data_IF_970469960390
#
_entry.id   IF_970469960390
#
_cell.length_a   1.000
_cell.length_b   1.000
_cell.length_c   1.000
_cell.angle_alpha   90.00
_cell.angle_beta   90.00
_cell.angle_gamma   90.00
#
_symmetry.space_group_name_H-M   'P 1'
#
loop_
_entity.id
_entity.type
_entity.pdbx_description
1 polymer ?
#
# COMPACT_ATOMS: atom_id res chain seq x y z
N UNK A 1 0.38 -3.13 -4.58
CA UNK A 1 -0.74 -2.27 -3.80
C UNK A 1 -2.41 -2.51 -4.55
N UNK A 2 -2.85 -2.61 -3.58
CA UNK A 2 -4.04 -2.17 -3.76
C UNK A 2 -4.68 -0.89 -3.90
N UNK A 3 -4.94 -0.26 -4.91
CA UNK A 3 -5.80 0.89 -4.92
C UNK A 3 -7.18 1.14 -4.09
N UNK A 4 -7.20 2.28 -3.71
CA UNK A 4 -8.12 2.52 -2.19
C UNK A 4 -9.55 3.69 -3.28
N UNK A 5 -10.58 2.31 -3.23
CA UNK A 5 -11.86 2.78 -3.75
C UNK A 5 -12.52 4.06 -3.14
N UNK A 6 -12.85 4.78 -3.95
CA UNK A 6 -13.40 6.11 -3.62
C UNK A 6 -14.69 6.42 -4.06
N UNK A 7 -15.77 6.16 -2.99
CA UNK A 7 -17.35 6.48 -3.47
C UNK A 7 -18.22 7.40 -3.02
N UNK A 8 -18.69 8.12 -4.41
CA UNK A 8 -19.52 9.27 -3.93
C UNK A 8 -20.53 9.57 -4.51
N UNK A 9 -21.78 9.81 -4.17
CA UNK A 9 -22.83 10.04 -4.94
C UNK A 9 -22.87 12.16 -4.31
N UNK A 10 -23.84 12.65 -5.76
CA UNK A 10 -23.71 13.78 -5.62
C UNK A 10 -24.69 14.32 -6.65
N UNK A 11 -25.77 15.42 -6.53
CA UNK A 11 -26.70 15.98 -7.12
C UNK A 11 -25.95 17.38 -7.77
N UNK A 12 -25.92 18.12 -6.87
CA UNK A 12 -25.02 19.46 -7.06
C UNK A 12 -23.89 19.53 -7.95
N UNK A 13 -22.90 18.17 -7.51
CA UNK A 13 -21.27 18.30 -8.05
C UNK A 13 -20.33 18.51 -6.88
N UNK A 14 -20.79 19.16 -5.59
CA UNK A 14 -19.63 19.61 -4.29
C UNK A 14 -19.59 18.35 -4.08
N UNK A 15 -20.12 17.32 -3.58
CA UNK A 15 -18.95 15.99 -3.37
C UNK A 15 -18.52 15.21 -4.06
N UNK A 16 -18.82 15.40 -5.65
CA UNK A 16 -17.88 15.01 -6.55
C UNK A 16 -16.56 15.91 -6.94
N UNK A 17 -16.60 17.05 -6.48
CA UNK A 17 -15.25 17.80 -6.18
C UNK A 17 -14.75 17.66 -5.46
N UNK A 18 -15.10 17.11 -4.10
CA UNK A 18 -14.34 16.76 -2.66
C UNK A 18 -13.68 15.67 -3.21
N UNK A 19 -14.57 14.56 -3.71
CA UNK A 19 -13.50 13.34 -4.49
C UNK A 19 -12.72 12.91 -4.97
N UNK A 20 -12.79 14.22 -6.06
CA UNK A 20 -11.49 14.52 -6.57
C UNK A 20 -10.64 14.73 -6.18
N UNK A 21 -10.74 15.73 -5.29
CA UNK A 21 -9.56 16.60 -4.52
C UNK A 21 -9.15 15.73 -3.27
N UNK A 22 -10.06 14.38 -3.24
CA UNK A 22 -9.31 13.48 -1.89
C UNK A 22 -8.57 13.26 -2.95
N UNK A 23 -8.54 12.23 -4.36
CA UNK A 23 -8.18 11.70 -5.41
C UNK A 23 -6.44 12.21 -5.41
N UNK A 24 -6.43 13.47 -5.87
CA UNK A 24 -5.48 14.40 -6.48
C UNK A 24 -4.43 14.10 -5.17
N UNK A 25 -5.01 14.36 -3.77
CA UNK A 25 -3.80 14.55 -2.74
C UNK A 25 -3.48 12.57 -2.28
N UNK A 26 -4.50 12.07 -2.56
CA UNK A 26 -4.06 10.21 -2.43
C UNK A 26 -2.94 10.46 -3.60
N UNK A 27 -3.09 10.58 -4.27
CA UNK A 27 -2.17 10.31 -5.63
C UNK A 27 -3.33 9.47 -6.63
N UNK A 28 -3.48 9.89 -7.96
CA UNK A 28 -4.28 9.17 -8.69
C UNK A 28 -4.32 7.89 -9.28
N UNK A 29 -2.85 7.27 -9.14
CA UNK A 29 -2.25 6.31 -9.16
C UNK A 29 -2.38 5.03 -8.21
N UNK A 30 -3.14 5.65 -7.18
CA UNK A 30 -3.67 4.40 -6.19
C UNK A 30 -4.35 4.79 -5.36
N UNK A 31 -5.56 5.09 -6.35
CA UNK A 31 -7.07 5.58 -5.58
C UNK A 31 -7.72 5.87 -7.29
N UNK A 32 -9.13 4.71 -7.42
CA UNK A 32 -10.00 4.97 -8.05
C UNK A 32 -10.90 5.56 -7.50
N UNK A 33 -11.92 6.34 -8.55
CA UNK A 33 -12.95 6.63 -8.51
C UNK A 33 -14.55 6.58 -8.62
N UNK A 34 -15.51 6.60 -8.16
CA UNK A 34 -17.03 5.71 -8.45
C UNK A 34 -17.92 6.50 -8.10
N UNK A 35 -18.65 7.01 -8.89
CA UNK A 35 -20.12 7.45 -8.52
C UNK A 35 -20.79 6.13 -8.24
N UNK A 36 -21.52 6.41 -7.28
CA UNK A 36 -22.29 4.82 -6.62
C UNK A 36 -23.58 4.91 -7.19
N UNK A 37 -23.53 5.76 -8.07
CA UNK A 37 -25.51 5.40 -9.11
C UNK A 37 -24.54 4.28 -10.14
N UNK A 38 -23.57 4.59 -10.07
CA UNK A 38 -22.86 3.67 -11.41
C UNK A 38 -22.71 2.21 -10.52
N UNK A 39 -22.33 2.04 -9.44
CA UNK A 39 -21.59 1.27 -8.72
C UNK A 39 -22.43 -0.08 -8.32
N UNK A 40 -21.56 -0.93 -8.31
CA UNK A 40 -22.19 -2.27 -7.43
C UNK A 40 -21.65 -2.83 -6.39
N UNK A 41 -21.93 -3.91 -5.43
CA UNK A 41 -21.42 -4.43 -5.13
C UNK A 41 -19.74 -5.22 -5.38
N UNK A 42 -19.65 -5.46 -6.36
CA UNK A 42 -18.25 -6.26 -6.18
C UNK A 42 -17.26 -5.34 -6.63
N UNK A 43 -17.88 -3.92 -6.79
CA UNK A 43 -16.96 -2.96 -7.07
C UNK A 43 -16.81 -2.22 -5.77
N UNK A 44 -17.04 -2.95 -4.74
CA UNK A 44 -16.38 -1.71 -3.47
C UNK A 44 -15.82 -3.15 -2.82
N UNK A 45 -16.22 -4.49 -3.03
CA UNK A 45 -15.89 -5.71 -2.58
C UNK A 45 -14.64 -5.90 -3.17
N UNK A 46 -14.03 -5.41 -3.97
CA UNK A 46 -12.71 -5.55 -4.34
C UNK A 46 -11.31 -4.65 -3.41
N UNK A 47 -12.12 -3.86 -3.02
CA UNK A 47 -10.86 -3.01 -2.08
C UNK A 47 -11.28 -3.15 -0.70
N UNK A 48 -9.96 -3.14 -0.21
CA UNK A 48 -9.76 -2.90 1.58
C UNK A 48 -9.48 -1.51 1.94
N UNK A 49 -9.77 -0.47 0.98
CA UNK A 49 -9.22 0.46 1.89
C UNK A 49 -10.93 1.30 1.12
N UNK A 50 -11.45 2.01 1.51
CA UNK A 50 -12.30 2.49 0.97
C UNK A 50 -12.39 4.47 1.46
N UNK A 51 -13.15 5.02 0.80
CA UNK A 51 -13.37 6.26 1.23
C UNK A 51 -14.45 6.66 1.20
N UNK A 52 -15.82 7.16 1.10
CA UNK A 52 -17.55 7.30 0.98
C UNK A 52 -17.62 8.63 1.64
N UNK A 53 -18.28 9.09 0.03
CA UNK A 53 -18.75 10.90 0.08
C UNK A 53 -19.93 10.47 0.39
N UNK A 54 -20.64 11.13 1.18
CA UNK A 54 -22.00 11.14 1.40
C UNK A 54 -23.06 12.81 1.81
N UNK A 55 -23.50 13.19 0.49
CA UNK A 55 -24.35 14.95 0.66
C UNK A 55 -25.43 14.36 1.58
N UNK A 56 -25.55 15.63 2.68
CA UNK A 56 -26.96 15.15 3.73
C UNK A 56 -28.06 16.48 2.30
N UNK A 57 -28.88 15.85 2.31
CA UNK A 57 -30.35 16.32 1.76
C UNK A 57 -31.97 16.68 2.71
N UNK A 58 -32.36 17.94 2.57
CA UNK A 58 -33.56 18.08 3.54
C UNK A 58 -33.72 18.08 4.66
N UNK A 59 -34.27 17.11 5.47
CA UNK A 59 -33.95 17.00 6.70
C UNK A 59 -33.08 16.35 7.44
N UNK A 60 -32.44 15.98 6.61
CA UNK A 60 -31.13 15.02 7.43
C UNK A 60 -30.59 13.93 6.66
N UNK A 61 -31.89 13.34 5.42
CA UNK A 61 -31.86 12.52 4.55
C UNK A 61 -30.16 12.04 3.72
N UNK A 62 -29.76 11.27 3.31
CA UNK A 62 -29.02 10.79 2.27
C UNK A 62 -29.40 10.98 1.55
N UNK A 63 -28.44 11.02 -0.01
CA UNK A 63 -28.88 11.79 -0.89
C UNK A 63 -29.61 10.31 -1.91
N UNK A 64 -30.05 10.28 -2.95
CA UNK A 64 -31.03 9.72 -3.36
C UNK A 64 -30.51 8.16 -3.76
N UNK A 65 -28.95 8.14 -4.53
CA UNK A 65 -28.15 7.35 -5.33
C UNK A 65 -27.72 6.47 -4.19
N UNK A 66 -26.80 7.14 -2.94
CA UNK A 66 -27.32 6.43 -1.81
C UNK A 66 -28.40 5.56 -1.01
N UNK A 67 -29.03 6.14 -1.02
CA UNK A 67 -30.44 5.38 -0.33
C UNK A 67 -30.79 4.46 -1.28
N UNK A 68 -30.80 4.52 -2.53
CA UNK A 68 -30.85 3.24 -3.56
C UNK A 68 -30.00 2.13 -3.40
N UNK A 69 -29.02 2.60 -3.06
CA UNK A 69 -27.71 1.66 -2.31
C UNK A 69 -27.57 1.18 -1.44
N UNK A 70 -27.95 1.75 -0.33
CA UNK A 70 -28.18 0.87 1.47
C UNK A 70 -28.39 -0.33 1.20
N UNK A 71 -29.71 -0.74 0.26
CA UNK A 71 -29.67 -2.14 0.24
C UNK A 71 -28.85 -3.20 0.05
N UNK A 72 -28.03 -2.73 -1.10
CA UNK A 72 -26.86 -3.48 -1.28
C UNK A 72 -25.39 -3.16 -0.37
N UNK A 73 -25.53 -2.44 0.12
CA UNK A 73 -23.72 -2.11 1.38
C UNK A 73 -24.42 -2.93 2.41
N UNK A 74 -25.50 -2.80 2.96
CA UNK A 74 -25.87 -4.05 3.79
C UNK A 74 -25.78 -5.15 3.87
N UNK A 75 -25.53 -5.67 2.81
CA UNK A 75 -25.28 -7.14 2.41
C UNK A 75 -23.43 -7.30 2.20
N UNK A 76 -22.69 -6.36 2.09
CA UNK A 76 -21.31 -6.00 2.09
C UNK A 76 -20.14 -6.67 3.44
N UNK A 77 -19.81 -7.42 3.76
CA UNK A 77 -18.76 -7.99 5.05
C UNK A 77 -18.13 -7.07 4.72
N UNK A 78 -17.93 -5.97 6.14
CA UNK A 78 -16.63 -5.17 6.07
C UNK A 78 -15.76 -5.28 6.98
N UNK A 79 -15.48 -6.77 7.95
CA UNK A 79 -14.50 -6.80 8.83
C UNK A 79 -13.54 -6.56 8.90
N UNK A 80 -12.74 -6.83 7.41
CA UNK A 80 -10.96 -6.59 6.88
C UNK A 80 -11.14 -5.22 6.35
N UNK A 81 -12.28 -4.43 6.05
CA UNK A 81 -12.09 -3.04 5.47
C UNK A 81 -12.00 -1.83 6.21
N UNK A 82 -11.22 -0.91 5.49
CA UNK A 82 -11.01 0.41 6.47
C UNK A 82 -10.91 1.34 5.87
N UNK A 83 -12.36 1.92 6.28
CA UNK A 83 -13.48 3.28 5.49
C UNK A 83 -13.26 4.56 6.00
N UNK A 84 -12.83 5.23 5.47
CA UNK A 84 -12.76 6.56 5.97
C UNK A 84 -14.06 7.78 5.16
N UNK A 85 -14.71 8.26 6.23
CA UNK A 85 -16.29 9.33 5.62
C UNK A 85 -15.92 10.46 5.51
N UNK A 86 -16.74 11.06 4.27
CA UNK A 86 -16.70 12.75 4.24
C UNK A 86 -18.03 13.23 3.87
N UNK A 87 -18.64 14.20 4.17
CA UNK A 87 -20.03 14.52 4.01
C UNK A 87 -19.81 16.24 3.80
N UNK A 88 -20.84 16.44 3.07
CA UNK A 88 -21.31 17.86 2.49
C UNK A 88 -22.66 18.50 3.16
N UNK A 89 -22.68 19.37 4.12
CA UNK A 89 -24.07 19.50 4.17
C UNK A 89 -24.10 21.59 4.53
N UNK A 90 -25.13 22.07 4.98
CA UNK A 90 -25.14 23.32 5.34
C UNK A 90 -25.37 23.31 6.38
N UNK A 91 -24.13 23.68 7.81
CA UNK A 91 -24.79 24.13 9.29
C UNK A 91 -25.56 25.43 9.72
N UNK A 92 -25.83 26.45 8.23
CA UNK A 92 -26.64 27.53 8.47
C UNK A 92 -28.03 27.45 8.56
N UNK A 93 -28.55 27.27 7.03
CA UNK A 93 -29.92 26.48 7.07
C UNK A 93 -30.36 25.48 7.20
N UNK A 94 -29.72 24.83 7.99
CA UNK A 94 -30.14 22.70 8.15
C UNK A 94 -29.24 22.72 9.35
N UNK A 95 -28.93 23.54 10.43
CA UNK A 95 -28.15 23.33 11.21
C UNK A 95 -28.45 22.27 12.44
N UNK A 96 -29.86 21.77 12.39
CA UNK A 96 -30.39 20.19 13.40
C UNK A 96 -30.01 19.23 12.34
N UNK A 97 -29.47 19.19 11.14
CA UNK A 97 -29.56 17.76 10.20
C UNK A 97 -28.19 17.70 9.78
N UNK A 98 -27.14 19.19 10.27
CA UNK A 98 -25.82 18.95 9.60
C UNK A 98 -25.10 17.91 9.37
N UNK A 99 -24.60 17.58 8.41
CA UNK A 99 -23.97 16.08 7.88
C UNK A 99 -24.65 14.68 8.80
N UNK A 100 -25.93 15.03 8.56
CA UNK A 100 -26.58 13.54 9.30
C UNK A 100 -26.68 12.54 8.22
N UNK A 101 -26.30 12.42 6.97
CA UNK A 101 -26.37 11.10 6.18
C UNK A 101 -25.17 10.68 6.47
N UNK A 102 -23.89 11.23 6.60
CA UNK A 102 -22.41 10.63 7.15
C UNK A 102 -23.08 9.67 8.45
N UNK A 103 -23.44 10.18 9.45
CA UNK A 103 -23.85 9.09 10.64
C UNK A 103 -24.92 8.01 10.09
N UNK A 104 -26.05 8.42 9.28
CA UNK A 104 -26.76 6.77 9.27
C UNK A 104 -25.93 5.94 8.46
N UNK A 105 -25.00 6.60 7.55
CA UNK A 105 -24.02 5.48 6.44
C UNK A 105 -23.34 4.94 7.78
N UNK A 106 -22.48 5.75 8.58
CA UNK A 106 -22.09 5.01 9.60
C UNK A 106 -22.06 3.59 10.42
N UNK A 107 -23.43 4.11 10.57
CA UNK A 107 -24.85 2.84 11.70
C UNK A 107 -24.36 1.90 10.63
N UNK A 108 -24.12 1.94 9.36
CA UNK A 108 -24.93 0.24 8.58
C UNK A 108 -23.16 -0.13 8.24
N UNK A 109 -22.12 0.99 8.21
CA UNK A 109 -20.87 0.23 7.90
C UNK A 109 -20.55 -0.85 9.86
N UNK A 110 -20.55 0.11 11.02
CA UNK A 110 -20.27 -0.39 12.20
C UNK A 110 -21.30 -1.77 12.31
N UNK A 111 -22.84 -1.66 11.62
CA UNK A 111 -23.44 -3.07 11.79
C UNK A 111 -22.58 -3.90 11.17
N UNK A 112 -21.68 -3.74 9.88
CA UNK A 112 -21.33 -4.60 9.35
C UNK A 112 -19.69 -4.67 9.40
N UNK A 113 -19.56 -4.89 10.92
CA UNK A 113 -17.90 -4.73 11.41
C UNK A 113 -16.90 -3.97 10.92
N UNK A 114 -17.13 -2.83 9.88
CA UNK A 114 -16.20 -2.10 9.26
C UNK A 114 -15.21 -1.22 10.61
N UNK A 115 -14.26 -1.06 9.43
CA UNK A 115 -13.31 0.00 10.84
C UNK A 115 -13.04 1.08 10.26
N UNK A 116 -13.90 2.19 10.89
CA UNK A 116 -13.67 3.20 10.60
C UNK A 116 -12.80 4.11 11.02
N UNK A 117 -12.62 4.96 10.32
CA UNK A 117 -11.06 6.30 10.41
C UNK A 117 -11.07 7.71 9.91
N UNK A 118 -10.49 8.28 10.43
CA UNK A 118 -10.60 10.01 10.06
C UNK A 118 -11.68 10.27 10.44
N UNK A 119 -12.01 10.29 11.87
CA UNK A 119 -12.72 11.38 12.63
C UNK A 119 -12.34 12.72 12.98
N UNK A 120 -13.10 13.74 12.92
CA UNK A 120 -13.14 15.32 12.52
C UNK A 120 -13.61 15.81 13.87
N UNK A 121 -12.66 16.88 14.42
CA UNK A 121 -13.36 17.67 15.25
C UNK A 121 -14.46 18.76 14.56
N UNK A 122 -15.41 18.56 16.18
CA UNK A 122 -16.51 19.63 15.69
C UNK A 122 -16.35 21.27 15.65
N UNK A 123 -14.58 21.38 16.76
CA UNK A 123 -14.30 22.96 16.93
C UNK A 123 -14.20 23.48 15.44
N UNK A 124 -14.48 24.82 15.67
CA UNK A 124 -15.09 25.50 14.23
C UNK A 124 -16.47 25.37 13.41
N UNK A 125 -17.17 24.75 14.11
CA UNK A 125 -18.61 24.49 13.15
C UNK A 125 -19.70 25.51 14.16
N UNK A 126 -20.57 26.07 13.77
CA UNK A 126 -21.72 26.23 14.57
C UNK A 126 -23.21 26.01 13.54
N UNK A 127 -23.34 24.72 14.07
CA UNK A 127 -24.77 23.80 13.91
C UNK A 127 -25.14 23.25 15.24
N UNK A 128 -26.72 22.95 15.76
CA UNK A 128 -27.72 22.74 16.14
C UNK A 128 -27.40 21.48 16.82
N UNK A 129 -27.61 20.03 15.51
CA UNK A 129 -27.77 18.83 15.82
C UNK A 129 -27.11 18.19 14.97
N UNK A 130 -26.46 17.03 15.06
CA UNK A 130 -26.16 16.33 13.82
C UNK A 130 -25.88 14.96 14.32
N UNK A 131 -26.43 13.49 13.41
CA UNK A 131 -26.81 12.23 13.72
C UNK A 131 -25.13 11.78 13.64
N UNK A 132 -24.18 12.34 13.08
CA UNK A 132 -22.77 12.01 12.63
C UNK A 132 -21.89 12.06 13.62
N UNK A 133 -22.13 12.94 14.99
CA UNK A 133 -21.29 12.94 16.30
C UNK A 133 -21.34 11.57 16.66
N UNK A 134 -19.95 11.83 17.46
CA UNK A 134 -19.64 10.88 18.29
C UNK A 134 -19.01 11.53 19.55
N UNK A 135 -19.88 11.21 20.81
CA UNK A 135 -19.11 12.05 21.95
C UNK A 135 -19.20 13.33 22.22
N UNK A 136 -20.46 14.02 20.86
CA UNK A 136 -20.28 15.38 21.35
C UNK A 136 -19.35 16.50 20.59
N UNK A 137 -18.21 15.56 20.68
CA UNK A 137 -16.71 16.37 20.39
C UNK A 137 -15.90 16.04 18.81
N UNK A 138 -16.75 15.04 17.95
CA UNK A 138 -16.37 14.43 16.75
C UNK A 138 -17.26 13.94 16.02
N UNK A 139 -16.93 14.34 14.60
CA UNK A 139 -17.93 13.65 13.56
C UNK A 139 -16.88 12.10 13.05
N UNK A 140 -18.35 11.91 12.69
CA UNK A 140 -17.91 10.22 12.48
C UNK A 140 -16.43 10.25 11.12
N UNK A 141 -16.59 11.20 10.37
CA UNK A 141 -15.77 12.01 9.05
C UNK A 141 -15.67 13.05 8.80
N UNK A 142 -15.18 13.34 7.89
CA UNK A 142 -14.61 14.74 7.00
C UNK A 142 -16.03 15.13 6.90
N UNK A 143 -16.47 16.57 8.05
CA UNK A 143 -18.09 17.12 7.60
C UNK A 143 -17.57 18.94 6.51
N UNK A 144 -18.06 18.79 5.23
CA UNK A 144 -17.41 19.93 4.88
C UNK A 144 -18.84 20.77 4.57
N UNK A 145 -18.88 22.21 4.60
CA UNK A 145 -19.98 23.14 3.90
C UNK A 145 -19.34 24.00 2.85
N UNK A 146 -19.67 23.52 1.31
CA UNK A 146 -18.87 24.67 0.76
C UNK A 146 -19.95 25.77 0.43
N UNK A 147 -20.73 25.56 0.91
CA UNK A 147 -22.65 26.67 1.45
C UNK A 147 -22.08 28.04 1.78
N UNK A 148 -21.93 27.30 3.25
CA UNK A 148 -21.15 28.79 4.04
C UNK A 148 -19.77 28.39 4.41
N UNK A 149 -19.27 27.59 4.03
CA UNK A 149 -17.82 27.31 4.94
C UNK A 149 -16.53 27.37 3.67
N UNK A 150 -16.71 27.52 2.51
CA UNK A 150 -15.57 26.77 1.13
C UNK A 150 -14.55 27.36 1.43
N UNK A 151 -13.72 28.73 1.99
CA UNK A 151 -12.57 28.79 2.41
C UNK A 151 -11.65 28.07 3.27
N UNK A 152 -12.82 27.55 4.11
CA UNK A 152 -11.86 26.50 5.24
C UNK A 152 -11.70 25.03 4.54
N UNK A 153 -12.10 24.90 3.85
CA UNK A 153 -12.35 23.38 3.16
C UNK A 153 -11.06 22.96 2.44
N UNK A 154 -10.59 23.32 1.92
CA UNK A 154 -8.98 23.43 1.71
C UNK A 154 -8.00 22.90 2.73
N UNK A 155 -8.38 23.60 3.70
CA UNK A 155 -6.67 23.48 4.81
C UNK A 155 -7.95 22.32 6.18
N UNK A 156 -9.46 21.99 6.06
CA UNK A 156 -9.76 20.61 6.54
C UNK A 156 -9.56 19.51 6.10
N UNK A 157 -9.74 19.62 4.31
CA UNK A 157 -9.17 18.45 3.66
C UNK A 157 -7.89 17.96 3.99
N UNK A 158 -6.74 19.09 4.09
CA UNK A 158 -5.24 18.83 4.20
C UNK A 158 -5.07 18.27 5.26
N UNK A 159 -5.63 19.18 6.59
CA UNK A 159 -5.43 17.88 7.68
C UNK A 159 -5.82 16.91 7.60
N UNK A 160 -7.01 16.78 6.85
CA UNK A 160 -7.93 15.36 7.50
C UNK A 160 -7.22 14.07 6.86
N UNK A 161 -6.79 14.63 5.31
CA UNK A 161 -6.02 13.70 4.09
C UNK A 161 -4.71 13.22 4.78
N UNK A 162 -3.60 14.33 5.70
CA UNK A 162 -2.84 13.97 6.54
C UNK A 162 -2.59 12.60 7.76
N UNK A 163 -4.25 13.02 8.34
CA UNK A 163 -4.47 11.89 9.54
C UNK A 163 -5.07 10.49 8.96
N UNK A 164 -5.69 10.72 7.53
CA UNK A 164 -5.77 9.12 7.25
C UNK A 164 -5.12 8.60 6.18
N UNK A 165 -3.83 9.42 5.48
CA UNK A 165 -3.17 9.06 4.48
C UNK A 165 -1.66 7.98 5.55
N UNK A 166 -1.76 8.47 6.58
CA UNK A 166 -0.96 7.41 7.61
C UNK A 166 -1.78 6.46 7.22
N UNK A 167 -2.92 5.88 7.25
CA UNK A 167 -3.66 4.43 7.54
C UNK A 167 -3.97 4.02 6.27
N UNK A 168 -4.41 4.58 5.38
CA UNK A 168 -4.61 4.66 3.48
C UNK A 168 -3.18 4.23 2.80
N UNK A 169 -2.33 4.67 3.50
CA UNK A 169 -1.10 4.66 2.36
C UNK A 169 -0.14 3.61 3.50
N UNK A 170 0.01 3.39 4.73
CA UNK A 170 0.40 2.67 5.30
C UNK A 170 0.09 1.10 4.82
N UNK A 171 1.20 0.35 5.01
CA UNK A 171 1.13 -0.98 5.02
C UNK A 171 0.57 -1.67 6.39
N UNK A 172 -0.80 -1.07 6.47
CA UNK A 172 -1.66 -1.68 7.32
C UNK A 172 -1.89 -2.50 6.11
N UNK A 173 -2.03 -3.94 6.50
CA UNK A 173 -2.68 -5.47 5.94
C UNK A 173 -2.21 -6.46 6.33
N UNK A 174 -2.67 -7.71 6.02
CA UNK A 174 -2.80 -8.81 6.23
C UNK A 174 -1.01 -9.22 7.01
N UNK A 175 -0.18 -8.50 6.27
CA UNK A 175 1.43 -8.68 6.38
C UNK A 175 1.98 -6.98 6.85
N UNK A 176 1.99 -6.59 6.82
CA UNK A 176 2.47 -5.30 7.40
C UNK A 176 1.51 -4.27 8.26
N UNK A 177 2.42 -4.16 9.29
CA UNK A 177 1.94 -2.79 10.22
C UNK A 177 3.40 -1.81 10.17
N UNK A 178 2.82 -0.56 10.91
CA UNK A 178 3.63 0.46 10.89
C UNK A 178 5.05 0.73 11.05
N UNK A 179 4.87 0.10 12.61
CA UNK A 179 6.21 -0.15 13.24
C UNK A 179 6.43 -2.22 13.14
N UNK A 180 7.66 -2.36 12.68
CA UNK A 180 8.13 -4.03 12.66
C UNK A 180 8.94 -4.20 13.23
N UNK A 181 9.12 -5.71 13.74
CA UNK A 181 10.64 -6.10 14.19
C UNK A 181 11.39 -6.48 12.50
N UNK A 182 12.58 -6.08 12.98
CA UNK A 182 13.84 -6.63 11.95
C UNK A 182 14.88 -7.34 12.57
N UNK A 183 15.32 -8.57 11.84
CA UNK A 183 16.83 -8.98 11.96
C UNK A 183 17.31 -9.05 11.24
N UNK A 184 18.54 -7.47 11.05
CA UNK A 184 19.19 -7.30 10.20
C UNK A 184 20.58 -7.73 10.50
N UNK A 185 21.70 -8.36 9.85
CA UNK A 185 23.27 -8.77 9.91
C UNK A 185 23.55 -8.98 8.42
N UNK A 186 25.16 -8.65 8.92
CA UNK A 186 26.22 -8.86 7.49
C UNK A 186 27.54 -9.67 8.42
N UNK A 187 27.81 -10.36 6.87
CA UNK A 187 28.45 -11.57 7.05
C UNK A 187 29.98 -10.65 6.03
N UNK A 188 31.17 -10.64 6.58
CA UNK A 188 31.90 -10.09 6.20
C UNK A 188 32.74 -11.36 5.37
N UNK A 189 33.48 -11.55 3.71
CA UNK A 189 33.65 -12.24 3.51
C UNK A 189 32.51 -13.65 2.26
N UNK A 190 31.47 -12.78 2.44
CA UNK A 190 30.43 -13.94 2.34
C UNK A 190 30.08 -13.58 1.07
N UNK A 191 29.91 -14.62 0.17
CA UNK A 191 28.92 -14.56 -1.21
C UNK A 191 27.85 -14.24 -1.19
N UNK A 192 27.04 -14.26 -1.79
CA UNK A 192 25.45 -14.10 -2.32
C UNK A 192 25.11 -15.37 -1.39
N UNK A 193 25.57 -16.19 -2.07
CA UNK A 193 25.24 -17.95 -2.25
C UNK A 193 25.48 -18.65 -0.49
N UNK A 194 26.57 -18.10 -0.02
CA UNK A 194 27.37 -18.06 1.72
C UNK A 194 26.08 -17.78 2.24
N UNK A 195 25.41 -16.59 2.39
CA UNK A 195 24.50 -15.94 2.75
C UNK A 195 23.22 -16.70 2.58
N UNK A 196 22.99 -17.04 1.47
CA UNK A 196 21.03 -17.70 1.25
C UNK A 196 21.47 -18.96 1.86
N UNK A 197 22.81 -19.42 2.79
CA UNK A 197 22.75 -20.96 3.03
C UNK A 197 22.28 -20.83 4.60
N UNK A 198 23.29 -19.81 5.06
CA UNK A 198 22.79 -19.28 6.13
C UNK A 198 21.55 -19.05 6.65
N UNK A 199 20.97 -18.26 5.64
CA UNK A 199 19.61 -18.16 6.07
C UNK A 199 18.70 -18.86 5.76
N UNK A 200 19.03 -20.12 5.07
CA UNK A 200 18.32 -20.97 4.92
C UNK A 200 18.43 -22.19 5.61
N UNK A 201 19.75 -22.50 6.99
CA UNK A 201 20.01 -22.72 7.79
C UNK A 201 19.10 -22.39 9.00
N UNK A 202 19.31 -20.98 9.61
CA UNK A 202 18.13 -19.81 10.16
C UNK A 202 16.69 -20.31 10.28
N UNK A 203 16.40 -20.61 9.12
CA UNK A 203 15.02 -20.60 8.78
C UNK A 203 14.74 -22.31 9.39
N UNK A 204 15.52 -22.86 9.02
CA UNK A 204 14.99 -24.68 9.30
C UNK A 204 15.17 -24.52 10.84
N UNK A 205 16.16 -24.03 11.44
CA UNK A 205 16.64 -24.16 12.51
C UNK A 205 15.17 -23.36 13.74
N UNK A 206 14.41 -22.14 13.04
CA UNK A 206 13.45 -21.68 13.67
C UNK A 206 12.21 -22.45 13.59
N UNK A 207 12.11 -22.64 12.30
CA UNK A 207 10.92 -23.53 12.08
C UNK A 207 11.28 -25.23 11.15
N UNK A 208 11.81 -26.47 12.28
CA UNK A 208 12.09 -27.22 11.50
C UNK A 208 11.30 -28.53 10.73
N UNK A 209 9.86 -28.19 11.00
CA UNK A 209 8.87 -28.70 9.88
C UNK A 209 8.89 -27.80 8.46
N UNK A 210 9.55 -27.30 8.19
CA UNK A 210 9.60 -26.69 7.08
C UNK A 210 10.29 -27.37 6.03
N UNK A 211 9.74 -27.76 4.97
CA UNK A 211 10.14 -28.58 3.57
C UNK A 211 11.17 -27.92 3.50
N UNK A 212 12.24 -28.72 2.76
CA UNK A 212 13.48 -27.85 2.01
C UNK A 212 13.51 -27.12 1.03
N UNK A 213 14.26 -25.89 1.42
CA UNK A 213 13.89 -24.88 0.48
C UNK A 213 14.62 -25.06 -0.90
N UNK A 214 13.78 -24.44 -1.80
CA UNK A 214 14.56 -24.13 -3.30
C UNK A 214 14.81 -22.92 -3.87
N UNK A 215 15.71 -22.72 -4.49
CA UNK A 215 16.34 -21.84 -5.70
C UNK A 215 15.68 -21.73 -6.76
N UNK A 216 15.53 -20.28 -7.02
CA UNK A 216 15.38 -20.17 -8.94
C UNK A 216 15.65 -18.77 -8.79
N UNK A 217 16.04 -18.17 -10.16
CA UNK A 217 16.87 -16.97 -10.74
C UNK A 217 15.67 -16.93 -10.69
N UNK A 218 15.93 -15.60 -11.08
CA UNK A 218 14.51 -14.30 -11.70
C UNK A 218 13.86 -14.27 -12.54
N UNK A 219 15.38 -14.53 -13.80
CA UNK A 219 15.22 -15.12 -15.16
C UNK A 219 14.41 -16.23 -15.30
N UNK A 220 14.32 -17.35 -14.97
CA UNK A 220 13.86 -18.69 -14.63
C UNK A 220 13.04 -18.49 -14.36
N UNK A 221 12.22 -18.13 -13.32
CA UNK A 221 11.13 -17.32 -12.58
C UNK A 221 10.18 -16.49 -13.41
N UNK A 222 10.73 -15.84 -14.65
CA UNK A 222 9.46 -15.20 -15.38
C UNK A 222 9.46 -15.95 -16.72
N UNK A 223 10.69 -16.92 -16.72
CA UNK A 223 10.71 -18.05 -18.23
C UNK A 223 9.00 -18.81 -17.50
N UNK A 224 9.04 -18.97 -16.27
CA UNK A 224 8.12 -20.41 -15.70
C UNK A 224 7.24 -19.68 -15.47
N UNK A 225 6.84 -18.92 -14.96
CA UNK A 225 5.61 -17.56 -14.92
C UNK A 225 4.57 -17.30 -15.70
N UNK A 226 5.18 -16.53 -16.31
CA UNK A 226 5.16 -15.80 -17.87
C UNK A 226 5.49 -16.32 -19.06
N UNK A 227 5.96 -17.00 -18.88
CA UNK A 227 6.87 -17.75 -20.29
C UNK A 227 7.82 -16.76 -21.63
N UNK A 228 8.39 -15.81 -20.61
CA UNK A 228 8.94 -14.76 -21.18
C UNK A 228 10.01 -14.40 -20.81
N UNK A 229 11.42 -14.21 -21.83
CA UNK A 229 12.36 -13.60 -20.99
C UNK A 229 12.78 -12.07 -20.26
N UNK A 230 12.59 -11.84 -19.46
CA UNK A 230 12.65 -10.18 -18.62
C UNK A 230 13.49 -9.43 -19.44
N UNK A 231 14.38 -9.97 -19.80
CA UNK A 231 15.20 -8.90 -20.85
C UNK A 231 15.53 -8.64 -22.05
N UNK A 232 15.02 -10.00 -23.27
CA UNK A 232 15.02 -10.50 -24.38
C UNK A 232 13.69 -9.58 -25.09
N UNK A 233 12.48 -9.91 -24.05
CA UNK A 233 11.24 -10.11 -24.86
C UNK A 233 11.06 -8.60 -25.15
N UNK A 234 10.25 -9.15 -26.13
CA UNK A 234 9.91 -7.65 -26.55
C UNK A 234 8.69 -6.73 -25.27
N UNK A 235 8.73 -5.39 -25.92
CA UNK A 235 8.28 -4.52 -24.83
C UNK A 235 6.72 -4.42 -24.94
N UNK A 236 6.05 -4.41 -26.09
CA UNK A 236 5.04 -4.58 -26.62
C UNK A 236 4.44 -6.13 -25.92
N UNK A 237 5.10 -7.10 -26.08
CA UNK A 237 4.77 -8.74 -24.98
C UNK A 237 4.63 -8.47 -23.87
N UNK A 238 5.25 -7.41 -23.38
CA UNK A 238 5.14 -7.41 -21.83
C UNK A 238 3.98 -6.39 -21.78
N UNK A 239 3.59 -5.70 -22.53
CA UNK A 239 2.36 -4.59 -22.22
C UNK A 239 1.02 -5.51 -22.48
N UNK A 240 1.08 -6.69 -23.18
CA UNK A 240 0.18 -7.09 -23.65
C UNK A 240 -0.32 -7.99 -22.03
N UNK A 241 0.58 -8.34 -21.66
CA UNK A 241 0.50 -9.20 -20.32
C UNK A 241 -0.08 -8.47 -19.40
N UNK A 242 0.55 -7.05 -18.99
CA UNK A 242 -0.03 -6.08 -18.22
C UNK A 242 -1.22 -6.12 -18.29
N UNK A 243 -1.77 -5.46 -19.38
CA UNK A 243 -3.24 -4.76 -19.61
C UNK A 243 -4.15 -6.29 -19.27
N UNK A 244 -3.51 -7.42 -18.87
CA UNK A 244 -4.82 -8.56 -19.21
C UNK A 244 -4.94 -8.98 -17.30
N UNK A 245 -4.14 -7.63 -16.97
CA UNK A 245 -4.04 -7.91 -15.05
C UNK A 245 -5.59 -6.88 -14.93
N UNK A 246 -6.22 -7.16 -14.22
CA UNK A 246 -7.60 -5.99 -14.14
C UNK A 246 -7.25 -5.12 -13.39
N UNK A 247 -6.62 -4.93 -12.35
CA UNK A 247 -6.32 -3.54 -12.21
C UNK A 247 -5.71 -2.86 -12.97
N UNK A 248 -5.48 -2.99 -14.11
CA UNK A 248 -4.47 -1.72 -15.42
C UNK A 248 -5.02 -2.12 -16.34
N UNK A 249 -6.65 -2.46 -16.44
CA UNK A 249 -7.42 -2.19 -17.53
C UNK A 249 -7.28 -1.23 -18.55
N UNK A 250 -6.38 -1.06 -19.39
CA UNK A 250 -6.19 -0.08 -20.49
C UNK A 250 -5.97 1.40 -19.77
N UNK A 251 -5.56 1.59 -18.78
CA UNK A 251 -5.06 2.72 -18.17
C UNK A 251 -3.77 3.48 -18.48
N UNK A 252 -3.12 1.78 -18.04
CA UNK A 252 -1.13 1.67 -17.49
C UNK A 252 -0.52 2.55 -18.50
N UNK A 253 0.02 3.28 -18.38
CA UNK A 253 1.07 4.22 -18.95
C UNK A 253 2.23 3.79 -18.36
N UNK A 254 3.14 2.77 -18.12
CA UNK A 254 4.61 3.06 -17.77
C UNK A 254 5.43 3.11 -18.78
N UNK A 255 5.94 4.13 -18.28
CA UNK A 255 7.84 4.44 -19.43
C UNK A 255 8.57 3.65 -19.39
N UNK A 256 9.11 2.76 -18.20
CA UNK A 256 9.69 1.92 -18.67
C UNK A 256 9.89 0.42 -18.01
N UNK A 257 10.95 -1.19 -19.02
CA UNK A 257 10.32 -1.94 -18.78
C UNK A 257 10.96 -2.10 -17.37
N UNK A 258 11.63 -2.14 -16.54
CA UNK A 258 11.16 -2.27 -15.17
C UNK A 258 10.33 -2.07 -14.43
N UNK A 259 9.36 -0.84 -14.45
CA UNK A 259 8.46 -0.95 -14.25
C UNK A 259 7.21 -2.14 -14.27
N UNK A 260 7.32 -2.38 -15.38
CA UNK A 260 6.81 -3.10 -15.80
C UNK A 260 6.55 -5.00 -15.59
N UNK A 261 8.43 -5.05 -15.02
CA UNK A 261 8.64 -6.08 -14.75
C UNK A 261 8.33 -5.87 -13.16
N UNK A 262 8.54 -4.73 -12.25
CA UNK A 262 8.03 -5.03 -11.41
C UNK A 262 6.32 -5.66 -11.10
N UNK A 263 5.79 -4.70 -11.62
CA UNK A 263 4.67 -5.22 -11.88
C UNK A 263 4.15 -6.58 -11.67
N UNK A 264 4.68 -7.42 -13.21
CA UNK A 264 4.63 -8.62 -12.96
C UNK A 264 5.09 -9.48 -12.27
N UNK A 265 6.00 -9.34 -11.63
CA UNK A 265 6.51 -9.98 -10.46
C UNK A 265 5.69 -9.83 -9.38
N UNK A 266 5.43 -8.40 -8.84
CA UNK A 266 4.38 -8.52 -7.94
C UNK A 266 3.27 -8.82 -7.72
N UNK A 267 2.16 -8.84 -9.14
CA UNK A 267 1.01 -9.21 -9.24
C UNK A 267 1.10 -10.62 -9.88
N UNK A 268 1.90 -11.11 -10.25
CA UNK A 268 1.97 -12.83 -10.75
C UNK A 268 2.47 -13.38 -10.49
N UNK A 269 3.90 -13.09 -10.33
CA UNK A 269 4.71 -14.36 -9.68
C UNK A 269 4.93 -14.11 -8.07
N UNK A 270 4.78 -13.55 -7.45
CA UNK A 270 5.29 -13.53 -6.24
C UNK A 270 4.18 -13.92 -5.29
N UNK A 271 2.85 -13.84 -5.65
CA UNK A 271 1.90 -14.41 -5.03
C UNK A 271 1.69 -16.00 -5.23
N UNK A 272 2.22 -16.17 -6.01
CA UNK A 272 2.48 -17.80 -6.02
C UNK A 272 3.56 -18.62 -5.99
N UNK A 273 4.46 -17.98 -5.37
CA UNK A 273 5.37 -18.43 -4.57
C UNK A 273 5.69 -18.83 -3.22
N UNK A 274 6.31 -20.09 -3.07
CA UNK A 274 6.54 -20.77 -1.24
C UNK A 274 5.11 -21.35 -1.22
N UNK A 275 3.91 -21.55 -2.20
CA UNK A 275 3.24 -22.24 -1.44
C UNK A 275 3.54 -23.96 -0.71
N UNK A 276 4.59 -24.47 -0.88
CA UNK A 276 4.72 -25.39 -0.59
C UNK A 276 5.94 -25.80 0.21
N UNK A 277 6.82 -25.16 0.26
CA UNK A 277 8.04 -24.67 0.43
C UNK A 277 8.92 -23.19 0.34
N UNK A 278 9.80 -22.98 1.03
CA UNK A 278 10.21 -22.01 1.20
C UNK A 278 10.89 -21.84 -0.28
N UNK A 279 10.85 -20.78 -1.18
CA UNK A 279 11.32 -19.75 -2.19
C UNK A 279 12.53 -19.19 -2.07
N UNK A 280 13.90 -19.12 -2.21
CA UNK A 280 14.44 -18.48 -2.83
C UNK A 280 14.81 -17.79 -3.82
N UNK A 281 14.61 -16.42 -4.27
CA UNK A 281 14.60 -15.58 -5.66
C UNK A 281 15.73 -14.74 -5.96
N UNK A 282 16.50 -15.27 -6.27
CA UNK A 282 18.00 -14.43 -6.57
C UNK A 282 18.53 -14.35 -8.42
N UNK A 283 19.38 -13.15 -7.92
CA UNK A 283 19.73 -12.60 -9.05
C UNK A 283 18.74 -11.67 -10.20
N UNK A 284 18.56 -10.44 -9.29
CA UNK A 284 17.66 -9.43 -9.22
C UNK A 284 17.93 -8.30 -10.58
N UNK A 285 17.18 -7.77 -11.41
CA UNK A 285 17.77 -7.05 -11.89
C UNK A 285 18.52 -5.75 -11.54
N UNK A 286 18.91 -5.32 -12.33
CA UNK A 286 20.47 -4.26 -11.67
C UNK A 286 19.22 -3.05 -11.42
N UNK A 287 18.92 -2.63 -11.82
CA UNK A 287 17.67 -1.69 -11.47
C UNK A 287 16.97 -1.46 -10.18
N UNK A 288 16.39 -2.65 -9.98
CA UNK A 288 15.87 -3.14 -8.65
C UNK A 288 16.89 -3.28 -7.70
N UNK A 289 18.08 -3.48 -7.90
CA UNK A 289 19.63 -3.94 -7.22
C UNK A 289 19.55 -2.97 -5.66
N UNK A 290 19.46 -2.12 -5.58
CA UNK A 290 18.94 -1.12 -4.07
C UNK A 290 20.76 -0.90 -4.19
N UNK A 291 20.80 -1.08 -2.89
CA UNK A 291 22.63 -1.16 -2.71
C UNK A 291 23.38 -2.66 -2.85
N UNK A 292 22.74 -3.59 -3.71
CA UNK A 292 23.57 -4.39 -3.88
C UNK A 292 24.55 -4.80 -5.00
N UNK A 293 25.86 -5.59 -4.96
CA UNK A 293 26.83 -5.11 -6.35
C UNK A 293 26.03 -5.63 -7.34
N UNK A 294 27.13 -5.31 -8.17
CA UNK A 294 26.53 -6.26 -9.96
C UNK A 294 27.17 -7.33 -10.11
N UNK A 295 26.04 -8.64 -10.56
CA UNK A 295 26.55 -9.65 -10.74
C UNK A 295 28.10 -9.87 -11.93
N UNK A 296 29.62 -10.34 -11.19
CA UNK A 296 30.70 -9.85 -11.98
C UNK A 296 30.69 -10.92 -13.42
N UNK A 297 29.24 -11.91 -13.55
CA UNK A 297 29.27 -12.81 -14.49
C UNK A 297 28.51 -12.61 -15.56
N UNK A 298 26.96 -11.07 -15.58
CA UNK A 298 26.28 -10.93 -15.62
C UNK A 298 25.86 -9.52 -15.65
N UNK A 299 26.10 -8.70 -16.18
CA UNK A 299 26.00 -7.25 -15.53
C UNK A 299 24.78 -6.56 -15.68
N UNK A 300 23.60 -7.23 -15.95
CA UNK A 300 22.15 -7.06 -16.21
C UNK A 300 21.65 -7.58 -15.11
N UNK A 301 22.25 -8.60 -13.99
CA UNK A 301 21.93 -9.10 -12.75
C UNK A 301 22.69 -8.46 -11.44
N UNK A 302 21.77 -7.93 -10.73
CA UNK A 302 22.33 -7.64 -9.01
C UNK A 302 22.81 -8.99 -8.56
N UNK A 303 23.98 -8.74 -7.28
CA UNK A 303 24.12 -10.42 -6.34
C UNK A 303 22.73 -9.78 -5.52
N UNK A 304 21.33 -10.10 -5.65
CA UNK A 304 20.43 -9.92 -4.84
C UNK A 304 19.69 -11.10 -4.80
N UNK A 305 19.13 -11.58 -3.60
CA UNK A 305 17.92 -12.39 -3.07
C UNK A 305 16.89 -12.00 -2.33
N UNK A 306 15.91 -12.51 -2.45
CA UNK A 306 14.70 -12.57 -1.58
C UNK A 306 14.15 -14.02 -1.45
N UNK A 307 13.65 -14.00 0.24
CA UNK A 307 12.82 -15.63 0.70
C UNK A 307 11.30 -15.26 0.65
N UNK A 308 10.76 -16.21 0.14
CA UNK A 308 9.26 -16.17 -0.28
C UNK A 308 8.78 -17.45 0.20
N UNK A 309 8.09 -17.48 1.37
CA UNK A 309 7.00 -18.58 1.86
C UNK A 309 5.24 -17.85 1.88
N UNK A 310 4.82 -19.01 1.45
CA UNK A 310 3.13 -18.85 1.00
C UNK A 310 2.88 -17.07 0.61
N UNK A 311 3.50 -16.80 -0.56
CA UNK A 311 3.52 -15.67 -1.07
C UNK A 311 4.08 -14.42 -0.56
N UNK A 312 4.59 -14.50 0.68
CA UNK A 312 5.00 -13.59 1.45
C UNK A 312 6.81 -13.71 1.09
N UNK A 313 6.90 -12.09 1.48
CA UNK A 313 8.07 -12.10 1.94
C UNK A 313 9.01 -12.13 3.15
N UNK A 314 9.71 -12.68 2.95
CA UNK A 314 10.49 -13.04 4.47
C UNK A 314 11.86 -12.20 4.91
N UNK A 315 12.55 -12.31 3.79
CA UNK A 315 13.98 -11.69 4.20
C UNK A 315 14.53 -11.24 2.15
N UNK A 316 15.10 -10.10 2.15
CA UNK A 316 15.66 -9.13 1.79
C UNK A 316 17.30 -9.56 1.62
N UNK A 317 18.22 -9.79 0.97
CA UNK A 317 19.59 -9.39 0.81
C UNK A 317 20.58 -9.73 -0.31
N UNK A 318 21.84 -9.19 0.53
CA UNK A 318 22.39 -8.90 -0.97
C UNK A 318 24.12 -8.95 -0.68
N UNK A 319 24.39 -9.58 -1.83
CA UNK A 319 26.20 -8.93 -1.45
C UNK A 319 26.25 -7.23 -1.95
N UNK A 320 27.03 -6.38 -0.93
CA UNK A 320 26.68 -5.12 -0.93
C UNK A 320 27.76 -4.48 -1.89
N UNK A 321 27.42 -3.65 -2.22
CA UNK A 321 27.97 -2.61 -2.84
C UNK A 321 28.97 -1.87 -2.34
N UNK A 322 30.43 -2.04 -2.40
CA UNK A 322 31.36 -1.33 -1.93
C UNK A 322 32.36 -0.20 -3.00
N UNK A 323 31.23 -0.11 -3.76
CA UNK A 323 32.00 1.58 -4.32
C UNK A 323 31.47 2.41 -4.15
N UNK A 324 31.53 3.14 -3.68
CA UNK A 324 30.97 4.42 -3.25
C UNK A 324 30.43 5.67 -4.24
N UNK A 325 31.46 5.69 -5.34
CA UNK A 325 30.99 6.03 -6.98
C UNK A 325 29.95 5.84 -7.29
N UNK A 326 29.87 5.02 -7.39
CA UNK A 326 28.62 4.01 -8.20
C UNK A 326 27.31 3.73 -6.97
N UNK A 327 27.71 3.85 -5.84
CA UNK A 327 26.22 3.82 -4.86
C UNK A 327 25.91 5.76 -5.10
N UNK A 328 26.75 6.78 -5.14
CA UNK A 328 26.24 7.63 -5.26
C UNK A 328 25.77 8.00 -6.21
N UNK A 329 26.27 7.42 -7.55
CA UNK A 329 25.44 7.51 -8.99
C UNK A 329 24.14 6.82 -8.37
N UNK A 330 23.42 5.93 -7.54
CA UNK A 330 22.58 5.63 -7.59
C UNK A 330 21.62 6.28 -6.51
N UNK A 331 22.08 6.84 -5.67
CA UNK A 331 21.46 7.70 -4.85
C UNK A 331 20.94 8.99 -6.04
N UNK A 332 21.97 9.29 -6.58
CA UNK A 332 21.35 10.79 -7.42
C UNK A 332 20.16 10.40 -8.55
N UNK A 333 20.49 9.13 -9.04
CA UNK A 333 19.27 8.40 -9.86
C UNK A 333 18.30 8.45 -9.18
N UNK A 334 17.93 7.57 -8.24
CA UNK A 334 16.87 7.54 -7.75
C UNK A 334 16.23 8.70 -6.84
N UNK A 335 17.33 9.78 -6.78
CA UNK A 335 16.27 11.40 -6.87
C UNK A 335 16.14 11.95 -7.39
N UNK A 336 16.21 11.94 -8.70
CA UNK A 336 15.71 12.16 -10.06
C UNK A 336 14.32 11.16 -9.98
N UNK A 337 14.50 9.98 -9.92
CA UNK A 337 13.16 9.10 -10.13
C UNK A 337 12.31 9.74 -9.25
N UNK A 338 12.65 10.25 -7.90
CA UNK A 338 11.59 10.23 -6.79
C UNK A 338 11.02 11.77 -7.29
N UNK A 339 11.63 12.69 -8.25
CA UNK A 339 11.20 14.37 -8.76
C UNK A 339 10.41 14.02 -9.82
N UNK A 340 10.57 12.92 -10.51
CA UNK A 340 9.47 12.52 -11.62
C UNK A 340 8.30 12.10 -11.05
N UNK A 341 8.28 11.10 -10.03
CA UNK A 341 7.24 10.74 -9.20
C UNK A 341 6.37 12.03 -8.11
N UNK A 342 7.31 13.21 -8.21
CA UNK A 342 6.22 14.27 -7.51
C UNK A 342 6.90 14.19 -5.79
N UNK A 343 7.70 13.06 -5.93
CA UNK A 343 8.19 12.53 -4.44
C UNK A 343 9.47 13.53 -4.36
N UNK A 344 9.23 14.12 -2.88
CA UNK A 344 10.63 14.99 -2.12
C UNK A 344 11.86 14.39 -2.20
N UNK A 345 12.68 15.01 -2.76
CA UNK A 345 14.12 14.16 -2.59
C UNK A 345 14.58 13.92 -1.03
N UNK A 346 15.70 12.88 -1.45
CA UNK A 346 16.42 12.29 -0.15
C UNK A 346 17.79 12.63 -0.23
N UNK A 347 18.19 13.11 1.23
CA UNK A 347 19.50 13.99 1.74
C UNK A 347 20.35 12.76 1.45
N UNK A 348 21.09 12.39 0.78
CA UNK A 348 22.42 11.48 0.25
C UNK A 348 23.12 11.62 1.34
N UNK A 349 23.53 10.08 2.20
CA UNK A 349 24.10 9.85 3.16
C UNK A 349 25.60 10.02 2.84
N UNK A 350 25.97 11.35 3.06
CA UNK A 350 27.62 11.18 2.44
C UNK A 350 28.32 10.55 3.98
N UNK A 351 28.23 10.31 5.30
CA UNK A 351 28.54 9.42 6.00
C UNK A 351 28.87 7.72 5.71
N UNK A 352 27.80 7.59 5.14
CA UNK A 352 28.20 5.82 4.50
C UNK A 352 28.57 5.89 3.44
N UNK A 353 28.84 6.83 2.58
CA UNK A 353 30.11 6.84 1.39
C UNK A 353 31.15 7.11 1.80
N UNK A 354 31.36 8.01 2.70
CA UNK A 354 33.22 7.58 3.22
C UNK A 354 33.36 6.61 3.76
N UNK A 355 32.57 6.24 4.97
CA UNK A 355 32.29 4.73 5.32
C UNK A 355 32.86 3.90 3.94
N UNK A 356 32.09 3.51 2.80
CA UNK A 356 32.65 2.61 2.12
C UNK A 356 33.97 2.83 1.28
N UNK A 357 34.32 4.29 1.03
CA UNK A 357 35.60 4.69 0.72
C UNK A 357 36.89 4.71 1.53
N UNK A 358 36.44 4.51 2.64
CA UNK A 358 37.32 4.22 4.01
C UNK A 358 38.34 2.69 3.71
N UNK A 359 37.03 1.82 3.24
CA UNK A 359 37.66 0.25 3.02
C UNK A 359 36.94 -0.62 3.66
N UNK A 360 34.97 -0.72 3.37
CA UNK A 360 34.68 -1.76 3.39
C UNK A 360 34.56 -2.72 2.54
N UNK A 361 34.96 -4.20 3.78
CA UNK A 361 35.54 -5.67 3.11
C UNK A 361 34.26 -5.97 2.03
N UNK A 362 34.77 -6.75 1.29
CA UNK A 362 33.46 -7.62 0.59
C UNK A 362 32.35 -8.08 1.67
N UNK A 363 31.15 -8.36 1.29
CA UNK A 363 30.62 -8.72 2.40
C UNK A 363 28.97 -9.01 1.86
N UNK A 364 28.39 -9.79 2.94
CA UNK A 364 27.18 -9.95 2.13
C UNK A 364 26.06 -9.32 3.04
N UNK A 365 25.01 -8.99 2.82
CA UNK A 365 23.80 -8.06 4.44
C UNK A 365 22.55 -9.22 4.05
N UNK A 366 21.53 -9.41 4.86
CA UNK A 366 20.21 -9.41 4.86
C UNK A 366 19.52 -8.96 5.73
N UNK A 367 18.22 -8.55 5.32
CA UNK A 367 17.22 -7.98 6.61
C UNK A 367 16.15 -9.05 6.52
N UNK A 368 16.08 -9.84 7.80
CA UNK A 368 14.98 -10.57 7.65
C UNK A 368 13.44 -10.01 8.90
N UNK A 369 12.61 -9.89 8.17
CA UNK A 369 10.95 -9.73 9.11
C UNK A 369 10.61 -10.84 9.94
N UNK A 370 10.87 -10.56 11.31
CA UNK A 370 10.93 -11.39 12.64
C UNK A 370 9.20 -11.44 12.62
N UNK A 371 8.57 -10.31 12.76
CA UNK A 371 6.85 -10.77 13.02
C UNK A 371 6.35 -11.52 11.87
N UNK A 372 6.84 -11.83 10.39
CA UNK A 372 6.39 -12.35 9.62
C UNK A 372 7.08 -14.05 9.66
N UNK A 373 8.10 -14.16 10.35
CA UNK A 373 8.45 -15.15 10.40
C UNK A 373 7.69 -15.70 11.59
N UNK A 374 7.37 -15.36 12.62
CA UNK A 374 6.74 -15.42 13.97
C UNK A 374 5.03 -16.27 13.52
N UNK A 375 5.00 -14.94 12.77
CA UNK A 375 3.69 -15.34 11.98
C UNK A 375 3.58 -16.96 11.34
N UNK A 376 4.66 -17.02 10.73
CA UNK A 376 4.29 -18.42 9.79
C UNK A 376 4.51 -19.67 10.85
N UNK A 377 5.90 -19.58 11.89
CA UNK A 377 5.93 -20.28 13.08
C UNK A 377 4.97 -20.73 13.90
N UNK A 378 3.58 -19.55 13.89
CA UNK A 378 2.16 -19.82 14.82
C UNK A 378 1.71 -20.34 13.97
N UNK A 379 1.47 -20.30 12.69
CA UNK A 379 0.22 -20.63 11.53
C UNK A 379 -0.98 -19.35 11.43
N UNK A 380 -0.09 -18.16 12.22
CA UNK A 380 -1.26 -17.07 12.10
C UNK A 380 -1.47 -16.55 10.85
N UNK A 381 -2.54 -16.34 10.43
CA UNK A 381 -3.05 -15.70 9.33
C UNK A 381 -2.83 -14.18 9.19
N UNK A 382 -2.78 -13.36 10.44
CA UNK A 382 -2.21 -11.95 10.03
C UNK A 382 -1.31 -11.65 11.35
N UNK A 383 -0.60 -10.11 10.66
CA UNK A 383 0.61 -9.95 11.38
C UNK A 383 0.45 -9.30 12.50
N UNK A 384 -1.41 -9.13 12.91
CA UNK A 384 -1.61 -8.63 13.97
C UNK A 384 -1.76 -9.62 15.02
N UNK A 385 -1.84 -10.84 14.79
CA UNK A 385 -2.16 -12.21 15.37
C UNK A 385 -0.76 -12.04 16.32
N UNK A 386 0.33 -11.54 15.93
CA UNK A 386 1.94 -11.40 16.16
C UNK A 386 2.34 -10.77 16.98
N UNK A 387 1.84 -9.42 17.62
CA UNK A 387 2.19 -8.03 17.84
C UNK A 387 1.38 -7.61 18.93
N UNK A 388 1.87 -7.09 20.10
CA UNK A 388 0.87 -7.47 21.17
C UNK A 388 0.24 -6.07 21.15
N UNK A 389 0.64 -4.66 20.74
CA UNK A 389 -0.89 -3.73 20.23
C UNK A 389 -0.23 -3.67 18.80
N UNK A 390 -0.93 -4.13 18.10
CA UNK A 390 -0.78 -3.21 16.82
C UNK A 390 -1.12 -2.29 16.46
N UNK A 391 -0.87 -1.37 15.32
CA UNK A 391 -1.54 0.46 15.20
C UNK A 391 -2.37 0.75 15.52
N UNK A 392 -3.75 -0.43 15.39
CA UNK A 392 -4.79 -0.08 16.23
C UNK A 392 -5.95 -0.21 17.34
N UNK A 393 -4.75 -0.64 18.00
CA UNK A 393 -4.45 -0.39 19.29
C UNK A 393 -3.45 -0.15 20.26
N UNK A 394 -2.34 0.39 19.53
CA UNK A 394 -1.21 0.73 20.07
C UNK A 394 -1.53 2.37 20.75
#
# INVERSE_FOLDING_TARGET
>A
MKSTGIFFGSDTGNTANIAKKIQEKLNPIHSDLFDIAESSQKDIEQYDKLIFGIPTWYYGEPQCDWDDFFPVLKKINFKDKVIAIFGCGDQEDYSEYFCDAMGILNKILINNQAKIIGRHSTVGYEFEASKALINKKYFVGLALDEDRQPELTESRLCHWIEKIKNIINSEIGQYHNPEFTILEWYQPYYTMFDLIREVDDFLHHVIPKLKKSCFISYNQLFLKYIGIDPFKSEIKKIHKIISKITIFNNKYHSHSRDEMLQILFEYKISPNLGKKYPIFVYHFPILQSSMAAICLKNKKFAERFELYYHGIELANGCCELINAKEQYHRFVFNNIQRKRKGLSEKKIDIRLLNAISSGMPFCSGVAFGIDRLVMIALNAKKIQDVILFPIDQA
#
